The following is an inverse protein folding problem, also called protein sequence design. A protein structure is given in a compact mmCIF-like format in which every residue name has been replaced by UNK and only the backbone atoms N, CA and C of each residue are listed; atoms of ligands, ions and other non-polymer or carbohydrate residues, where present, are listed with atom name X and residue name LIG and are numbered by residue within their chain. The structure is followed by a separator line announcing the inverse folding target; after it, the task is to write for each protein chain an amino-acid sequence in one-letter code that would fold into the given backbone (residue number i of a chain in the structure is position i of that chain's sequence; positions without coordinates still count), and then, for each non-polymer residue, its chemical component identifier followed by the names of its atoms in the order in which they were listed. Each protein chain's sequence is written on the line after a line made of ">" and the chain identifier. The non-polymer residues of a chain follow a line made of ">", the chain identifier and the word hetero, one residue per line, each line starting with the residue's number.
data_IF_064887397134
#
_entry.id   IF_064887397134
#
_cell.length_a   1.000
_cell.length_b   1.000
_cell.length_c   1.000
_cell.angle_alpha   90.00
_cell.angle_beta   90.00
_cell.angle_gamma   90.00
#
_symmetry.space_group_name_H-M   'P 1'
#
loop_
_entity.id
_entity.type
_entity.pdbx_description
1 polymer ?
#
# COMPACT_ATOMS: atom_id res chain seq x y z
N UNK A 1 11.37 -15.40 -24.54
CA UNK A 1 10.40 -16.69 -24.52
C UNK A 1 9.14 -15.55 -23.23
N UNK A 2 7.86 -16.22 -23.97
CA UNK A 2 6.65 -15.79 -22.77
C UNK A 2 6.80 -16.41 -22.00
N UNK A 3 6.40 -15.82 -21.05
CA UNK A 3 5.86 -16.43 -19.61
C UNK A 3 4.81 -17.81 -19.77
N UNK A 4 5.21 -18.67 -19.01
CA UNK A 4 4.58 -19.84 -19.73
C UNK A 4 3.73 -20.28 -18.11
N UNK A 5 4.56 -20.44 -17.52
CA UNK A 5 4.33 -20.92 -15.95
C UNK A 5 3.62 -19.78 -15.07
N UNK A 6 2.70 -19.60 -15.21
CA UNK A 6 1.36 -18.69 -14.67
C UNK A 6 0.44 -19.18 -13.38
N UNK A 7 -0.09 -19.25 -12.79
CA UNK A 7 -1.13 -20.24 -12.08
C UNK A 7 -1.98 -18.84 -11.58
N UNK A 8 -3.74 -19.11 -11.54
CA UNK A 8 -4.29 -18.52 -11.35
C UNK A 8 -4.99 -18.83 -9.69
N UNK A 9 -4.27 -20.06 -9.45
CA UNK A 9 -4.98 -20.40 -8.30
C UNK A 9 -3.10 -20.54 -7.28
N UNK A 10 -3.62 -20.77 -5.94
CA UNK A 10 -2.43 -21.01 -5.05
C UNK A 10 -1.93 -22.27 -5.62
N UNK A 11 -0.69 -22.71 -6.11
CA UNK A 11 0.12 -23.71 -6.75
C UNK A 11 0.20 -24.55 -5.75
N UNK A 12 0.05 -26.03 -5.69
CA UNK A 12 0.50 -27.38 -4.81
C UNK A 12 1.48 -27.23 -4.08
N UNK A 13 2.46 -27.20 -5.10
CA UNK A 13 3.95 -26.86 -4.61
C UNK A 13 4.41 -25.34 -5.31
N UNK A 14 4.40 -24.44 -4.57
CA UNK A 14 4.76 -22.67 -4.63
C UNK A 14 6.16 -22.99 -4.98
N UNK A 15 7.32 -23.86 -3.73
CA UNK A 15 8.68 -24.31 -4.29
C UNK A 15 8.96 -24.25 -5.99
N UNK A 16 8.33 -25.42 -5.89
CA UNK A 16 8.54 -25.52 -7.90
C UNK A 16 7.72 -24.50 -9.23
N UNK A 17 6.68 -24.15 -8.30
CA UNK A 17 6.19 -23.13 -9.39
C UNK A 17 7.29 -21.93 -9.24
N UNK A 18 8.16 -21.26 -7.98
CA UNK A 18 8.89 -20.00 -7.94
C UNK A 18 10.23 -20.56 -8.78
N UNK A 19 10.63 -21.63 -9.08
CA UNK A 19 11.74 -22.49 -9.37
C UNK A 19 11.73 -22.12 -10.99
N UNK A 20 10.07 -22.07 -11.43
CA UNK A 20 9.84 -21.97 -12.98
C UNK A 20 9.52 -20.87 -13.48
N UNK A 21 9.09 -19.95 -12.75
CA UNK A 21 8.81 -18.84 -12.76
C UNK A 21 10.36 -18.07 -12.99
N UNK A 22 11.39 -18.21 -11.98
CA UNK A 22 12.57 -17.60 -11.78
C UNK A 22 12.65 -18.27 -13.10
N UNK A 23 13.44 -19.02 -13.75
CA UNK A 23 13.87 -19.55 -14.71
C UNK A 23 13.30 -18.70 -16.31
N UNK A 24 11.82 -18.70 -16.05
CA UNK A 24 11.55 -17.89 -17.26
C UNK A 24 11.41 -16.66 -17.52
N UNK A 25 11.02 -15.91 -16.33
CA UNK A 25 11.82 -14.38 -16.07
C UNK A 25 13.35 -14.01 -16.48
N UNK A 26 13.86 -14.74 -16.03
CA UNK A 26 15.21 -14.62 -16.17
C UNK A 26 15.44 -14.59 -17.46
N UNK A 27 15.35 -15.95 -18.34
CA UNK A 27 15.20 -16.00 -20.05
C UNK A 27 14.72 -15.16 -20.80
N UNK A 28 13.46 -14.36 -20.24
CA UNK A 28 12.58 -13.18 -20.81
C UNK A 28 13.24 -11.86 -20.72
N UNK A 29 14.01 -11.93 -19.62
CA UNK A 29 14.61 -10.55 -19.32
C UNK A 29 15.73 -10.60 -20.17
N UNK A 30 16.80 -11.62 -19.68
CA UNK A 30 18.29 -11.68 -20.23
C UNK A 30 19.19 -11.20 -19.78
N UNK A 31 19.89 -9.84 -19.47
CA UNK A 31 20.52 -9.98 -18.61
C UNK A 31 19.87 -8.85 -17.15
N UNK A 32 19.30 -9.61 -16.12
CA UNK A 32 19.42 -9.07 -15.12
C UNK A 32 19.77 -8.17 -14.20
N UNK A 33 20.92 -8.46 -14.02
CA UNK A 33 21.34 -7.69 -13.26
C UNK A 33 21.97 -6.65 -13.86
N UNK A 34 21.86 -6.39 -15.19
CA UNK A 34 21.97 -4.68 -15.53
C UNK A 34 21.05 -3.86 -15.53
N UNK A 35 19.47 -4.96 -16.23
CA UNK A 35 18.38 -4.05 -15.74
C UNK A 35 18.61 -3.72 -14.48
N UNK A 36 18.79 -4.75 -13.73
CA UNK A 36 18.82 -3.87 -11.78
C UNK A 36 19.30 -2.98 -11.25
N UNK A 37 20.68 -3.20 -12.09
CA UNK A 37 21.45 -2.03 -11.89
C UNK A 37 20.94 -0.74 -12.20
N UNK A 38 20.45 -0.20 -13.54
CA UNK A 38 20.15 0.59 -14.40
C UNK A 38 18.77 1.22 -12.95
N UNK A 39 17.95 0.10 -12.79
CA UNK A 39 16.67 0.52 -11.53
C UNK A 39 17.57 1.09 -10.49
N UNK A 40 18.49 0.73 -10.28
CA UNK A 40 18.74 0.76 -8.35
C UNK A 40 19.52 2.15 -8.71
N UNK A 41 19.94 2.62 -9.87
CA UNK A 41 20.65 3.72 -10.01
C UNK A 41 19.42 5.03 -9.74
N UNK A 42 18.21 4.66 -10.50
CA UNK A 42 16.93 4.98 -10.50
C UNK A 42 16.47 5.54 -9.23
N UNK A 43 16.67 4.23 -8.51
CA UNK A 43 15.79 4.32 -7.39
C UNK A 43 16.73 5.20 -6.01
N UNK A 44 18.80 5.27 -6.51
CA UNK A 44 19.46 5.84 -5.28
C UNK A 44 19.23 7.15 -6.25
N UNK A 45 18.76 7.68 -7.07
CA UNK A 45 18.43 9.11 -7.86
C UNK A 45 16.81 9.34 -6.82
N UNK A 46 16.02 8.97 -6.41
CA UNK A 46 15.03 9.49 -5.61
C UNK A 46 15.24 9.24 -4.12
N UNK A 47 15.84 8.09 -3.38
CA UNK A 47 16.84 8.33 -1.80
C UNK A 47 17.31 9.69 -1.87
N UNK A 48 18.28 9.96 -2.98
CA UNK A 48 18.65 11.25 -2.27
C UNK A 48 18.53 12.50 -2.79
N UNK A 49 17.30 12.84 -3.35
CA UNK A 49 16.20 14.04 -3.47
C UNK A 49 14.99 13.84 -1.85
N UNK A 50 14.93 12.40 -1.69
CA UNK A 50 14.60 12.35 -0.27
C UNK A 50 15.13 12.87 0.52
N UNK A 51 16.35 12.39 0.82
CA UNK A 51 17.29 12.91 1.92
C UNK A 51 17.71 14.10 1.63
N UNK A 52 17.68 15.21 0.69
CA UNK A 52 17.91 16.07 0.57
C UNK A 52 16.31 17.24 1.07
N UNK A 53 15.48 16.92 0.73
CA UNK A 53 14.63 17.22 1.27
C UNK A 53 14.31 17.34 2.96
N UNK A 54 14.86 16.09 3.30
CA UNK A 54 14.66 15.67 4.93
C UNK A 54 15.69 16.81 5.47
N UNK A 55 16.58 16.65 5.06
CA UNK A 55 18.05 17.36 5.51
C UNK A 55 17.98 18.96 5.43
N UNK A 56 16.87 20.03 4.27
CA UNK A 56 16.24 21.12 4.15
C UNK A 56 15.23 21.18 5.54
N UNK A 57 14.90 20.12 5.80
CA UNK A 57 13.60 20.42 6.92
C UNK A 57 12.12 20.31 6.02
N UNK A 58 12.15 20.18 4.94
CA UNK A 58 10.89 19.96 3.85
C UNK A 58 10.44 18.54 4.22
N UNK A 59 8.93 18.75 3.80
CA UNK A 59 8.37 17.46 3.91
C UNK A 59 8.35 16.64 2.78
N UNK A 60 8.68 15.48 2.64
CA UNK A 60 9.02 14.32 2.19
C UNK A 60 7.13 14.42 1.48
N UNK A 61 6.44 14.09 2.10
CA UNK A 61 5.06 14.09 1.72
C UNK A 61 4.08 15.04 0.84
N UNK A 62 3.91 14.85 0.53
CA UNK A 62 2.71 16.14 -0.74
C UNK A 62 1.73 16.38 0.06
N UNK A 63 1.34 17.47 0.96
CA UNK A 63 0.50 18.13 1.29
C UNK A 63 -0.91 18.77 0.65
N UNK A 64 -2.17 18.31 0.43
CA UNK A 64 -3.16 19.05 -0.34
C UNK A 64 -4.23 19.20 0.47
N UNK A 65 -4.87 20.95 0.54
CA UNK A 65 -5.58 21.18 1.42
C UNK A 65 -7.14 20.61 0.99
N UNK A 66 -7.90 19.74 1.68
CA UNK A 66 -8.93 19.80 0.98
C UNK A 66 -10.32 20.58 0.34
N UNK A 67 -10.14 21.99 0.54
CA UNK A 67 -10.26 22.79 0.37
C UNK A 67 -10.16 23.42 -1.03
N UNK A 68 -8.90 22.69 -1.58
CA UNK A 68 -8.63 22.73 -2.98
C UNK A 68 -8.97 22.06 -3.66
N UNK A 69 -9.24 20.38 -2.94
CA UNK A 69 -9.75 19.44 -4.02
C UNK A 69 -11.58 20.00 -4.17
N UNK A 70 -12.00 20.34 -3.27
CA UNK A 70 -13.14 20.64 -2.95
C UNK A 70 -13.64 21.93 -3.93
N UNK A 71 -13.03 22.63 -4.06
CA UNK A 71 -12.64 24.09 -5.31
C UNK A 71 -12.32 23.29 -6.67
N UNK A 72 -11.78 22.21 -6.90
CA UNK A 72 -10.93 22.14 -8.32
C UNK A 72 -9.82 22.67 -8.81
N UNK A 73 -8.96 22.94 -7.55
CA UNK A 73 -7.87 24.12 -7.44
C UNK A 73 -6.37 23.51 -7.68
N UNK A 74 -6.19 22.31 -7.23
CA UNK A 74 -5.23 21.06 -7.03
C UNK A 74 -4.60 21.39 -8.17
N UNK A 75 -3.23 22.00 -8.44
CA UNK A 75 -2.60 21.90 -9.56
C UNK A 75 -1.80 21.10 -10.01
N UNK A 76 -1.40 21.38 -11.50
CA UNK A 76 -1.06 19.82 -11.87
C UNK A 76 0.50 19.68 -11.12
N UNK A 77 1.19 20.43 -10.60
CA UNK A 77 2.50 20.71 -10.52
C UNK A 77 2.60 19.53 -8.80
N UNK A 78 1.06 19.78 -8.22
CA UNK A 78 0.56 19.42 -6.73
C UNK A 78 0.07 17.89 -7.44
N UNK A 79 -0.45 17.05 -8.38
CA UNK A 79 -0.50 16.34 -8.82
C UNK A 79 0.23 15.06 -9.38
N UNK A 80 1.43 15.98 -10.21
CA UNK A 80 2.64 15.14 -10.35
C UNK A 80 4.17 15.11 -9.09
N UNK A 81 3.45 15.92 -8.10
CA UNK A 81 4.42 15.79 -7.09
C UNK A 81 3.34 14.69 -5.84
N UNK A 82 2.28 14.12 -6.03
CA UNK A 82 1.68 12.96 -5.46
C UNK A 82 2.25 11.63 -6.31
N UNK A 83 2.14 11.84 -7.89
CA UNK A 83 2.53 10.96 -8.89
C UNK A 83 3.54 10.62 -8.55
N UNK A 84 5.14 11.54 -8.39
CA UNK A 84 6.09 11.35 -7.95
C UNK A 84 6.40 10.08 -6.77
N UNK A 85 5.79 10.82 -5.82
CA UNK A 85 5.94 10.12 -4.17
C UNK A 85 5.29 9.03 -3.80
N UNK A 86 3.61 8.83 -4.88
CA UNK A 86 3.08 7.90 -4.13
C UNK A 86 2.19 7.68 -3.34
N UNK A 87 2.13 9.07 -2.48
CA UNK A 87 1.56 8.97 -1.58
C UNK A 87 1.41 10.56 -1.03
N UNK A 88 0.09 11.39 -0.40
CA UNK A 88 -0.38 12.26 0.03
C UNK A 88 -1.34 12.20 1.43
N UNK A 89 -0.97 13.66 2.00
CA UNK A 89 -1.42 14.28 3.09
C UNK A 89 -2.67 14.77 2.89
N UNK A 90 -4.01 14.75 3.44
CA UNK A 90 -5.44 15.50 2.92
C UNK A 90 -5.26 16.09 3.74
N UNK A 91 -4.92 17.95 4.05
CA UNK A 91 -4.66 18.57 5.19
C UNK A 91 -6.39 19.10 5.30
N UNK A 92 -7.10 18.75 6.87
CA UNK A 92 -8.68 19.28 7.23
C UNK A 92 -9.72 18.91 6.05
N UNK A 93 -9.29 17.61 5.54
CA UNK A 93 -10.75 16.55 5.18
C UNK A 93 -11.60 16.81 5.77
N UNK A 94 -11.85 16.35 7.20
CA UNK A 94 -12.39 16.60 8.10
C UNK A 94 -12.26 17.93 8.94
N UNK A 95 -13.67 18.42 9.21
CA UNK A 95 -13.23 19.65 10.59
C UNK A 95 -13.02 18.71 12.00
N UNK A 96 -11.85 19.17 12.75
CA UNK A 96 -11.03 18.83 13.82
C UNK A 96 -12.40 18.26 14.87
N UNK A 97 -13.57 18.86 14.96
CA UNK A 97 -14.85 18.36 15.84
C UNK A 97 -15.42 17.02 15.15
N UNK A 98 -15.95 17.39 14.32
CA UNK A 98 -16.26 16.00 13.53
C UNK A 98 -15.37 14.77 13.94
N UNK A 99 -14.03 15.03 13.68
CA UNK A 99 -13.38 13.81 13.72
C UNK A 99 -13.19 13.52 14.97
N UNK A 100 -13.07 14.15 16.31
CA UNK A 100 -13.20 13.79 17.75
C UNK A 100 -14.38 13.08 17.96
N UNK A 101 -15.62 13.98 17.43
CA UNK A 101 -16.81 13.27 17.59
C UNK A 101 -17.06 11.91 17.88
N UNK A 102 -16.54 11.54 15.93
CA UNK A 102 -16.66 10.41 16.03
C UNK A 102 -15.41 9.18 16.76
N UNK A 103 -14.36 10.07 17.35
CA UNK A 103 -13.64 8.77 18.02
C UNK A 103 -14.29 8.83 18.92
N UNK A 104 -14.94 10.17 19.93
CA UNK A 104 -16.09 9.40 21.06
C UNK A 104 -17.08 8.63 20.85
N UNK A 105 -17.80 8.55 19.91
CA UNK A 105 -18.44 7.78 19.38
C UNK A 105 -18.09 6.18 19.21
N UNK A 106 -16.92 6.53 18.78
CA UNK A 106 -16.08 4.99 18.62
C UNK A 106 -16.00 4.38 20.01
N UNK A 107 -15.50 5.16 21.00
CA UNK A 107 -15.36 4.59 22.36
C UNK A 107 -17.24 4.08 22.81
N UNK A 108 -17.67 4.85 22.59
CA UNK A 108 -19.41 4.47 22.98
C UNK A 108 -19.64 3.64 22.70
N UNK A 109 -19.62 2.98 21.31
CA UNK A 109 -20.10 2.14 20.84
C UNK A 109 -19.45 0.76 21.34
N UNK A 110 -18.18 0.74 21.43
CA UNK A 110 -17.56 0.06 22.21
C UNK A 110 -17.74 -0.85 23.71
N UNK A 111 -18.14 0.27 24.33
CA UNK A 111 -18.31 0.25 25.91
C UNK A 111 -19.84 -0.27 25.74
N UNK A 112 -20.34 0.03 25.23
CA UNK A 112 -21.82 -0.32 24.98
C UNK A 112 -21.77 -1.72 24.64
N UNK A 113 -21.18 -2.19 24.26
CA UNK A 113 -21.25 -3.24 23.80
C UNK A 113 -20.48 -4.39 24.21
N UNK A 114 -20.04 -4.11 25.27
CA UNK A 114 -18.97 -4.66 26.54
C UNK A 114 -18.01 -5.38 25.55
N UNK A 115 -16.81 -4.79 24.60
CA UNK A 115 -16.43 -5.13 23.30
C UNK A 115 -14.95 -5.78 24.06
N UNK A 116 -14.36 -5.51 25.03
CA UNK A 116 -13.36 -5.47 25.96
C UNK A 116 -13.30 -7.00 26.58
N UNK A 117 -14.54 -7.49 27.19
CA UNK A 117 -15.65 -8.99 27.78
C UNK A 117 -15.27 -9.51 26.65
N UNK A 118 -15.81 -9.60 25.38
CA UNK A 118 -16.01 -10.45 24.53
C UNK A 118 -15.30 -10.61 23.74
N UNK A 119 -13.92 -9.63 23.84
CA UNK A 119 -12.65 -9.81 22.50
C UNK A 119 -11.58 -10.91 22.93
N UNK A 120 -11.80 -12.14 21.89
CA UNK A 120 -10.74 -13.42 22.18
C UNK A 120 -9.30 -13.22 21.97
N UNK A 121 -9.03 -12.11 21.32
CA UNK A 121 -7.51 -12.68 20.64
C UNK A 121 -7.78 -11.99 19.34
N UNK A 122 -6.51 -11.75 18.72
CA UNK A 122 -6.37 -11.91 17.08
C UNK A 122 -7.46 -12.82 16.12
N UNK A 123 -7.97 -12.74 15.21
CA UNK A 123 -9.04 -13.77 14.18
C UNK A 123 -8.11 -13.81 13.34
N UNK A 124 -6.69 -13.21 13.14
CA UNK A 124 -5.48 -14.17 12.14
C UNK A 124 -4.15 -14.24 12.37
N UNK A 125 -3.28 -14.95 12.24
CA UNK A 125 -2.40 -14.32 12.05
C UNK A 125 -1.30 -13.97 10.75
N UNK A 126 -2.32 -12.65 10.26
CA UNK A 126 -1.59 -12.17 9.44
C UNK A 126 -0.32 -11.16 9.78
N UNK A 127 -0.31 -10.64 10.58
CA UNK A 127 0.50 -9.88 11.66
C UNK A 127 1.09 -10.75 13.47
N UNK A 128 1.45 -11.86 13.29
CA UNK A 128 1.32 -12.70 14.18
C UNK A 128 2.31 -12.73 15.13
N UNK A 129 2.55 -11.20 15.58
CA UNK A 129 4.04 -11.08 16.91
C UNK A 129 2.88 -10.22 17.74
N UNK A 130 1.80 -10.19 17.89
CA UNK A 130 1.45 -8.98 18.92
C UNK A 130 0.63 -9.93 20.18
N UNK A 131 0.79 -10.28 20.91
CA UNK A 131 0.53 -10.25 22.28
C UNK A 131 -0.06 -9.39 23.08
N UNK A 132 -1.31 -8.74 22.89
CA UNK A 132 -1.78 -7.28 23.89
C UNK A 132 -3.46 -7.59 24.81
N UNK A 133 -3.55 -7.32 25.64
CA UNK A 133 -4.69 -7.35 26.48
C UNK A 133 -5.56 -6.38 26.07
N UNK A 134 -5.44 -5.52 24.95
CA UNK A 134 -6.28 -4.58 24.38
C UNK A 134 -5.67 -4.70 23.08
N UNK A 135 -6.61 -5.02 21.89
CA UNK A 135 -6.16 -4.85 20.24
C UNK A 135 -5.58 -3.81 20.13
N UNK A 136 -4.11 -3.43 19.14
CA UNK A 136 -4.05 -2.08 18.78
C UNK A 136 -5.10 -1.79 17.78
N UNK A 137 -5.89 -2.91 16.93
CA UNK A 137 -6.45 -3.09 15.65
C UNK A 137 -8.02 -4.06 16.12
N UNK A 138 -8.62 -3.04 16.09
CA UNK A 138 -9.97 -3.26 16.34
C UNK A 138 -10.83 -3.76 15.06
N UNK A 139 -11.10 -5.41 15.42
CA UNK A 139 -12.52 -5.64 14.06
C UNK A 139 -13.58 -5.50 14.40
N UNK A 140 -13.55 -3.63 14.10
CA UNK A 140 -15.08 -3.35 14.27
C UNK A 140 -15.00 -2.80 12.55
N UNK A 141 -16.18 -2.45 12.23
CA UNK A 141 -16.71 -2.14 10.83
C UNK A 141 -18.00 -1.45 10.52
N UNK A 142 -18.61 -1.55 11.49
CA UNK A 142 -19.89 -0.94 11.16
C UNK A 142 -20.86 -0.13 12.34
N UNK A 143 -19.60 0.69 13.15
CA UNK A 143 -20.08 1.88 13.79
C UNK A 143 -20.44 2.56 12.36
N UNK A 144 -21.32 3.58 13.33
CA UNK A 144 -21.65 4.76 12.87
C UNK A 144 -21.03 5.77 12.20
N UNK A 145 -19.97 6.21 13.08
CA UNK A 145 -18.38 6.63 12.82
C UNK A 145 -17.83 6.46 11.72
N UNK A 146 -17.75 5.02 11.25
CA UNK A 146 -17.22 4.39 10.09
C UNK A 146 -18.11 4.30 8.93
N UNK A 147 -19.00 4.56 8.93
CA UNK A 147 -20.07 4.73 7.80
C UNK A 147 -20.33 5.90 7.66
N UNK A 148 -20.60 6.77 7.92
CA UNK A 148 -20.38 7.82 7.80
C UNK A 148 -19.65 8.82 7.39
N UNK A 149 -18.24 8.27 7.27
CA UNK A 149 -16.91 8.98 6.81
C UNK A 149 -16.98 8.05 5.55
N UNK A 150 -17.55 7.58 5.59
CA UNK A 150 -16.70 6.25 4.37
C UNK A 150 -18.02 7.31 2.95
N UNK A 151 -19.28 6.96 3.60
CA UNK A 151 -20.42 7.75 2.74
C UNK A 151 -20.64 9.27 2.38
N UNK A 152 -19.62 9.85 3.00
CA UNK A 152 -19.49 11.23 3.11
C UNK A 152 -19.04 12.34 1.73
N UNK A 153 -19.61 13.03 1.43
CA UNK A 153 -19.09 13.80 0.66
C UNK A 153 -17.53 14.36 0.29
N UNK A 154 -17.12 14.42 1.61
CA UNK A 154 -15.76 15.31 1.16
C UNK A 154 -15.33 13.58 0.98
N UNK A 155 -15.63 12.69 1.04
CA UNK A 155 -14.60 11.47 0.89
C UNK A 155 -15.17 11.09 -0.62
N UNK A 156 -16.14 11.07 -1.13
CA UNK A 156 -16.44 11.02 -2.51
C UNK A 156 -15.49 11.85 -3.22
N UNK A 157 -15.30 13.29 -2.83
CA UNK A 157 -14.47 14.27 -3.69
C UNK A 157 -13.19 13.90 -3.43
N UNK A 158 -12.38 13.27 -2.14
CA UNK A 158 -10.86 13.14 -2.00
C UNK A 158 -10.82 11.74 -2.98
N UNK A 159 -11.83 10.74 -2.75
CA UNK A 159 -11.27 9.50 -3.36
C UNK A 159 -11.36 9.59 -4.93
N UNK A 160 -12.07 10.28 -5.61
CA UNK A 160 -12.58 10.75 -7.61
C UNK A 160 -11.01 11.56 -7.75
N UNK A 161 -11.15 12.21 -6.86
CA UNK A 161 -9.50 13.22 -6.90
C UNK A 161 -8.60 12.39 -7.15
N UNK A 162 -8.57 11.12 -6.50
CA UNK A 162 -6.72 10.23 -6.35
C UNK A 162 -7.40 9.69 -7.49
N UNK A 163 -8.11 8.28 -7.12
CA UNK A 163 -8.29 7.65 -8.78
C UNK A 163 -8.05 8.07 -10.03
N UNK A 164 -8.70 9.78 -10.38
CA UNK A 164 -8.32 10.57 -11.32
C UNK A 164 -6.60 10.76 -11.48
N UNK A 165 -5.71 10.21 -10.38
CA UNK A 165 -4.25 10.12 -11.06
C UNK A 165 -3.91 9.42 -12.03
N UNK A 166 -4.89 7.63 -11.67
CA UNK A 166 -4.88 6.95 -12.77
C UNK A 166 -4.92 7.15 -13.92
N UNK A 167 -4.38 6.53 -15.32
CA UNK A 167 -4.11 6.06 -16.60
C UNK A 167 -5.55 5.03 -16.40
N UNK A 168 -6.83 5.45 -15.75
CA UNK A 168 -8.26 4.91 -16.04
C UNK A 168 -8.44 4.18 -17.04
N UNK A 169 -8.22 4.59 -18.33
CA UNK A 169 -8.49 4.40 -19.53
C UNK A 169 -7.20 4.34 -20.58
N UNK A 170 -7.22 3.05 -21.16
CA UNK A 170 -5.95 2.99 -22.32
C UNK A 170 -6.59 1.30 -23.08
N UNK A 171 -6.57 1.54 -24.37
CA UNK A 171 -6.61 0.93 -26.00
C UNK A 171 -8.39 0.41 -25.60
N UNK A 172 -8.93 1.83 -25.71
CA UNK A 172 -10.49 2.35 -25.65
C UNK A 172 -11.21 1.23 -24.75
N UNK A 173 -10.56 1.04 -23.35
CA UNK A 173 -11.08 0.22 -22.25
C UNK A 173 -11.30 1.30 -21.27
N UNK A 174 -12.25 1.20 -20.58
CA UNK A 174 -12.32 2.09 -19.08
C UNK A 174 -11.97 1.00 -18.14
N UNK A 175 -10.92 0.81 -17.21
CA UNK A 175 -10.74 -0.13 -16.39
C UNK A 175 -11.35 -0.12 -15.42
N UNK A 176 -11.49 1.05 -14.70
CA UNK A 176 -12.75 1.38 -13.80
C UNK A 176 -13.49 2.54 -13.63
N UNK A 177 -14.48 2.90 -13.10
CA UNK A 177 -14.97 4.54 -13.10
C UNK A 177 -14.15 5.51 -11.74
N UNK A 178 -13.34 6.23 -12.30
CA UNK A 178 -12.76 6.79 -11.16
C UNK A 178 -13.68 7.85 -10.26
N UNK A 179 -14.58 7.61 -10.39
CA UNK A 179 -15.33 9.18 -9.60
C UNK A 179 -16.54 8.19 -9.01
N UNK A 180 -16.70 7.07 -8.86
CA UNK A 180 -17.75 5.97 -7.88
C UNK A 180 -16.44 5.02 -6.92
N UNK A 181 -16.07 5.01 -5.63
CA UNK A 181 -15.73 3.84 -5.30
C UNK A 181 -16.44 3.20 -4.46
N UNK A 182 -16.14 1.91 -4.24
CA UNK A 182 -17.22 0.68 -3.42
C UNK A 182 -16.61 0.87 -1.93
N UNK A 183 -17.88 1.31 -1.02
CA UNK A 183 -17.80 0.40 0.06
C UNK A 183 -16.87 -0.75 0.89
N UNK A 184 -15.49 -0.11 0.60
CA UNK A 184 -15.17 -1.46 1.91
C UNK A 184 -14.72 -1.01 3.03
N UNK A 185 -15.38 -1.94 3.77
CA UNK A 185 -15.23 -1.91 5.36
C UNK A 185 -14.55 -2.45 5.88
N UNK A 186 -13.50 -1.58 6.41
CA UNK A 186 -11.97 -1.71 7.36
C UNK A 186 -11.84 -1.84 8.83
N UNK A 187 -10.79 -2.18 9.45
CA UNK A 187 -10.91 -2.33 10.81
C UNK A 187 -10.58 -0.41 11.45
N UNK A 188 -10.14 -0.72 12.50
CA UNK A 188 -9.68 0.74 13.13
C UNK A 188 -8.30 0.63 13.97
N UNK A 189 -8.08 1.46 14.43
CA UNK A 189 -6.37 1.28 15.07
C UNK A 189 -6.35 2.33 15.68
N UNK A 190 -6.63 2.16 17.20
CA UNK A 190 -6.28 2.56 17.82
C UNK A 190 -5.22 2.28 19.23
N UNK A 191 -4.50 3.32 19.77
CA UNK A 191 -3.18 3.18 20.51
C UNK A 191 -3.44 4.23 21.66
N UNK A 192 -4.24 4.11 22.97
CA UNK A 192 -3.93 5.15 24.02
C UNK A 192 -2.70 5.51 24.32
N UNK A 193 -2.40 6.56 25.42
CA UNK A 193 -1.46 7.07 25.77
C UNK A 193 -0.91 6.01 26.78
N UNK A 194 0.63 6.20 26.62
CA UNK A 194 1.45 4.68 27.39
C UNK A 194 1.04 3.64 26.68
N UNK A 195 1.10 3.68 25.69
CA UNK A 195 0.56 1.97 24.40
C UNK A 195 2.20 1.79 24.33
N UNK A 196 3.15 0.55 24.10
CA UNK A 196 4.49 0.38 23.94
C UNK A 196 4.06 -1.01 22.54
N UNK A 197 4.55 -0.79 21.70
CA UNK A 197 4.32 -1.73 20.60
C UNK A 197 5.73 -1.76 19.71
N UNK A 198 5.79 -2.72 18.94
CA UNK A 198 6.72 -3.15 18.05
C UNK A 198 6.93 -2.82 16.89
N UNK A 199 5.39 -1.61 16.30
CA UNK A 199 4.94 -1.39 15.39
C UNK A 199 4.67 -2.34 14.16
N UNK A 200 5.22 -2.41 13.18
CA UNK A 200 4.94 -3.23 11.72
C UNK A 200 5.76 -3.18 11.14
N UNK A 201 6.21 -4.21 10.49
CA UNK A 201 7.67 -3.95 10.02
C UNK A 201 7.23 -3.84 8.28
N UNK A 202 8.09 -3.51 7.40
CA UNK A 202 8.00 -2.96 6.04
C UNK A 202 7.15 -3.73 5.23
N UNK A 203 6.31 -3.43 4.30
CA UNK A 203 5.80 -4.33 3.40
C UNK A 203 4.74 -3.69 2.51
N UNK A 204 4.47 -4.37 1.47
CA UNK A 204 3.22 -4.46 0.68
C UNK A 204 2.36 -5.16 0.91
N UNK A 205 1.06 -4.68 0.52
CA UNK A 205 -0.59 -5.40 0.55
C UNK A 205 -0.90 -5.96 -0.78
N UNK A 206 -1.90 -6.10 -1.23
CA UNK A 206 -2.98 -6.03 -2.58
C UNK A 206 -1.77 -7.84 -3.46
N UNK A 207 -1.52 -8.86 -1.99
CA UNK A 207 -0.85 -10.09 -2.65
C UNK A 207 0.61 -10.16 -2.59
N UNK A 208 1.50 -10.93 -2.69
CA UNK A 208 2.47 -11.06 -2.53
C UNK A 208 3.23 -12.52 -3.64
N UNK A 209 3.20 -13.69 -3.25
CA UNK A 209 3.48 -15.03 -4.61
C UNK A 209 2.71 -14.54 -5.83
N UNK A 210 1.63 -13.39 -5.76
CA UNK A 210 0.60 -13.26 -7.06
C UNK A 210 1.83 -12.76 -8.21
N UNK A 211 2.37 -12.07 -7.32
CA UNK A 211 2.92 -10.45 -8.37
C UNK A 211 3.80 -11.25 -9.31
N UNK A 212 4.27 -12.63 -9.34
CA UNK A 212 5.01 -13.27 -9.80
C UNK A 212 4.36 -14.21 -10.71
N UNK A 213 2.98 -14.92 -10.09
CA UNK A 213 2.45 -16.09 -10.55
C UNK A 213 1.34 -15.88 -11.44
N UNK A 214 0.50 -14.78 -10.90
CA UNK A 214 -0.55 -14.25 -11.83
C UNK A 214 -1.02 -14.13 -13.01
N UNK A 215 -1.57 -14.58 -14.19
CA UNK A 215 -1.56 -14.00 -15.41
C UNK A 215 -1.58 -12.09 -15.16
N UNK A 216 -2.47 -12.09 -14.65
CA UNK A 216 -2.62 -10.34 -14.42
C UNK A 216 -1.60 -10.06 -14.02
N UNK A 217 -0.87 -10.22 -12.73
CA UNK A 217 0.24 -9.29 -12.74
C UNK A 217 1.07 -9.72 -13.70
N UNK A 218 1.47 -10.75 -14.46
CA UNK A 218 2.01 -11.06 -15.56
C UNK A 218 2.14 -9.65 -16.63
N UNK A 219 0.84 -9.47 -16.60
CA UNK A 219 0.31 -8.05 -17.48
C UNK A 219 0.83 -6.62 -17.04
N UNK A 220 0.42 -6.66 -15.76
CA UNK A 220 0.72 -5.31 -15.14
C UNK A 220 2.24 -4.76 -15.01
N UNK A 221 2.66 -6.27 -14.85
CA UNK A 221 4.09 -5.46 -14.55
C UNK A 221 4.97 -6.26 -15.80
N UNK A 222 4.16 -6.19 -16.91
CA UNK A 222 4.92 -7.19 -18.29
C UNK A 222 6.28 -5.88 -18.81
N UNK A 223 6.61 -4.77 -18.30
CA UNK A 223 7.26 -3.78 -19.07
C UNK A 223 8.56 -3.87 -18.11
N UNK A 224 8.23 -4.73 -16.55
CA UNK A 224 9.52 -4.86 -15.46
C UNK A 224 9.75 -5.92 -16.15
N UNK A 225 9.20 -7.43 -15.90
CA UNK A 225 9.89 -8.44 -16.22
C UNK A 225 10.26 -8.98 -18.00
N UNK A 226 10.14 -7.47 -19.03
CA UNK A 226 10.68 -7.86 -19.92
C UNK A 226 11.77 -6.79 -19.70
N UNK A 227 12.04 -6.39 -18.89
CA UNK A 227 13.29 -5.51 -18.79
C UNK A 227 13.44 -4.00 -19.46
N UNK A 228 12.11 -3.88 -19.81
CA UNK A 228 11.68 -2.02 -20.33
C UNK A 228 11.50 -1.44 -19.05
N UNK A 229 12.16 -1.05 -17.99
CA UNK A 229 11.80 -0.64 -16.64
C UNK A 229 11.70 0.94 -16.99
N UNK A 230 11.96 1.35 -18.33
CA UNK A 230 11.51 2.48 -18.78
C UNK A 230 10.21 2.96 -18.68
N UNK A 231 9.02 2.04 -19.39
CA UNK A 231 8.08 1.81 -19.65
C UNK A 231 6.61 2.20 -18.53
N UNK A 232 7.57 1.48 -17.47
CA UNK A 232 6.13 0.66 -16.35
C UNK A 232 6.18 2.12 -15.72
N UNK A 233 4.83 1.92 -16.14
CA UNK A 233 4.38 3.59 -15.33
C UNK A 233 3.48 2.54 -14.08
N UNK A 234 3.65 2.94 -12.72
CA UNK A 234 2.69 2.74 -11.65
C UNK A 234 1.39 3.18 -11.62
N UNK A 235 1.10 4.15 -12.41
CA UNK A 235 0.00 5.00 -12.69
C UNK A 235 -1.17 4.18 -13.44
N UNK A 236 -0.61 3.21 -14.67
CA UNK A 236 -1.75 2.59 -15.27
C UNK A 236 -2.37 1.63 -14.77
N UNK A 237 -3.85 1.73 -14.86
CA UNK A 237 -5.09 1.07 -14.20
C UNK A 237 -5.08 -0.58 -15.28
N UNK A 238 -4.13 -0.58 -16.36
CA UNK A 238 -4.60 -1.32 -16.85
C UNK A 238 -4.14 -2.83 -16.35
N UNK A 239 -5.13 -4.16 -16.07
CA UNK A 239 -5.05 -5.03 -15.86
C UNK A 239 -5.63 -5.42 -14.48
N UNK A 240 -4.81 -4.00 -13.37
CA UNK A 240 -4.98 -4.26 -11.98
C UNK A 240 -6.62 -4.76 -11.51
N UNK A 241 -7.19 -4.49 -12.40
CA UNK A 241 -9.00 -4.96 -11.94
C UNK A 241 -9.20 -5.92 -11.90
N UNK A 242 -8.46 -7.31 -12.87
CA UNK A 242 -8.54 -8.52 -13.26
C UNK A 242 -7.48 -9.46 -12.50
N UNK A 243 -6.87 -8.73 -10.99
CA UNK A 243 -6.04 -9.57 -9.91
C UNK A 243 -7.12 -9.98 -8.82
N UNK A 244 -7.05 -11.35 -8.78
CA UNK A 244 -7.68 -12.18 -7.87
C UNK A 244 -6.44 -12.88 -6.61
N UNK A 245 -6.57 -11.94 -5.18
CA UNK A 245 -5.41 -12.87 -4.06
C UNK A 245 -5.81 -14.05 -4.51
N UNK A 246 -4.69 -14.85 -3.88
CA UNK A 246 -5.11 -16.73 -3.49
C UNK A 246 -5.50 -16.60 -2.01
N UNK A 247 -6.46 -17.01 -2.20
CA UNK A 247 -7.24 -17.91 -0.90
C UNK A 247 -6.52 -18.44 -0.05
N UNK A 248 -6.63 -18.53 1.16
CA UNK A 248 -5.27 -19.32 2.07
C UNK A 248 -6.32 -19.37 3.19
N UNK A 249 -6.93 -20.70 3.52
CA UNK A 249 -7.45 -20.35 4.67
C UNK A 249 -7.20 -19.65 6.58
N UNK A 250 -8.64 -19.25 7.01
CA UNK A 250 -8.24 -18.45 8.22
C UNK A 250 -6.89 -17.18 7.81
N UNK A 251 -6.87 -16.60 6.71
CA UNK A 251 -6.05 -15.60 6.44
C UNK A 251 -6.77 -14.62 5.93
N UNK A 252 -6.15 -13.30 6.27
CA UNK A 252 -6.93 -11.97 5.55
C UNK A 252 -6.57 -11.74 4.33
N UNK A 253 -7.15 -11.79 3.65
CA UNK A 253 -7.31 -11.36 1.95
C UNK A 253 -7.73 -9.84 1.86
N UNK A 254 -7.23 -9.09 0.37
CA UNK A 254 -7.69 -8.07 0.04
C UNK A 254 -8.96 -8.80 -1.53
N UNK A 255 -9.83 -8.52 -1.66
CA UNK A 255 -10.74 -9.03 -2.63
C UNK A 255 -10.99 -8.02 -3.71
N UNK A 256 -10.65 -6.67 -3.31
CA UNK A 256 -10.77 -5.93 -4.45
C UNK A 256 -9.64 -4.63 -4.57
N UNK A 257 -10.06 -4.41 -5.65
CA UNK A 257 -8.37 -3.35 -6.45
C UNK A 257 -8.82 -1.78 -5.76
N UNK A 258 -7.58 -1.65 -5.36
CA UNK A 258 -7.52 -0.05 -4.51
C UNK A 258 -6.14 0.71 -5.46
N UNK A 259 -6.71 1.37 -5.01
CA UNK A 259 -5.41 2.86 -6.24
C UNK A 259 -4.98 3.34 -5.09
N UNK A 260 -5.52 3.42 -4.29
CA UNK A 260 -4.46 3.88 -2.96
C UNK A 260 -5.24 3.17 -1.24
N UNK A 261 -4.52 2.71 -0.62
CA UNK A 261 -5.08 2.67 0.81
C UNK A 261 -4.57 4.04 1.68
N UNK A 262 -5.86 4.01 2.93
CA UNK A 262 -5.61 5.79 3.46
C UNK A 262 -6.39 5.32 4.42
N UNK A 263 -6.11 6.33 5.53
CA UNK A 263 -6.83 6.43 6.83
C UNK A 263 -7.17 7.15 7.29
N UNK A 264 -7.99 7.81 7.71
CA UNK A 264 -8.57 9.38 8.91
C UNK A 264 -8.32 8.98 10.06
N UNK A 265 -7.67 10.25 10.46
CA UNK A 265 -7.17 10.82 11.90
C UNK A 265 -8.59 10.80 12.61
N UNK A 266 -8.41 10.02 13.65
CA UNK A 266 -9.48 10.43 14.46
C UNK A 266 -8.51 11.24 16.08
N UNK A 267 -7.49 10.93 16.05
CA UNK A 267 -6.89 12.24 17.16
C UNK A 267 -5.77 12.78 16.23
N UNK A 268 -4.82 13.70 16.98
CA UNK A 268 -3.64 14.19 16.64
C UNK A 268 -2.99 13.28 16.26
N UNK A 269 -2.07 13.64 15.60
CA UNK A 269 -0.78 12.13 15.43
C UNK A 269 0.62 13.23 15.28
N UNK A 270 1.10 12.99 16.45
CA UNK A 270 2.40 13.40 16.92
C UNK A 270 3.76 12.93 16.75
N UNK A 271 4.74 13.83 16.06
CA UNK A 271 6.35 12.65 15.79
C UNK A 271 6.54 12.22 16.99
N UNK A 272 7.13 11.01 16.14
CA UNK A 272 7.55 10.04 17.41
C UNK A 272 6.89 8.94 17.63
N UNK A 273 5.75 9.20 17.90
CA UNK A 273 4.99 8.10 18.48
C UNK A 273 4.49 6.96 17.61
N UNK A 274 5.38 6.23 16.94
CA UNK A 274 5.33 5.23 16.14
C UNK A 274 4.32 5.57 14.83
N UNK A 275 4.42 6.36 13.98
CA UNK A 275 3.87 6.91 12.98
C UNK A 275 4.09 5.84 11.55
N UNK A 276 3.33 6.21 10.87
CA UNK A 276 2.73 5.32 9.90
C UNK A 276 4.47 5.64 8.77
N UNK A 277 5.29 4.81 8.16
CA UNK A 277 6.11 5.47 7.58
C UNK A 277 5.78 4.82 5.92
N UNK A 278 6.34 5.46 4.80
CA UNK A 278 6.35 4.91 3.49
C UNK A 278 7.59 4.97 2.89
N UNK A 279 7.96 4.27 1.82
CA UNK A 279 8.97 4.51 0.98
C UNK A 279 8.44 5.23 -0.08
N UNK A 280 8.49 6.84 -0.58
CA UNK A 280 7.60 7.43 -1.39
C UNK A 280 8.23 7.70 -2.83
N UNK A 281 7.80 6.10 -2.83
CA UNK A 281 8.91 5.97 -4.36
C UNK A 281 8.18 4.74 -5.07
N UNK A 282 6.90 4.81 -5.85
CA UNK A 282 5.71 4.13 -6.28
C UNK A 282 6.53 3.38 -7.17
N UNK A 283 7.55 3.40 -8.23
CA UNK A 283 8.19 3.04 -8.71
C UNK A 283 8.66 1.81 -8.39
N UNK A 284 9.28 2.15 -6.85
CA UNK A 284 9.86 0.89 -6.29
C UNK A 284 9.91 -0.86 -6.16
N UNK A 285 8.10 -0.93 -6.77
CA UNK A 285 7.66 -2.15 -6.99
C UNK A 285 8.13 -2.87 -8.31
N UNK A 286 8.95 -2.44 -8.99
CA UNK A 286 9.92 -2.91 -10.09
C UNK A 286 11.09 -3.76 -9.22
N UNK A 287 11.66 -2.76 -8.16
CA UNK A 287 13.05 -3.41 -7.35
C UNK A 287 13.05 -4.29 -6.72
N UNK A 288 11.46 -4.26 -6.11
CA UNK A 288 11.38 -5.56 -5.43
C UNK A 288 11.04 -6.53 -6.35
N UNK A 289 10.05 -6.64 -7.44
CA UNK A 289 9.90 -8.06 -8.52
C UNK A 289 11.07 -8.26 -8.99
N UNK A 290 11.96 -7.94 -9.44
CA UNK A 290 13.50 -7.80 -9.87
C UNK A 290 14.33 -8.80 -8.94
N UNK A 291 14.00 -8.11 -7.65
CA UNK A 291 15.13 -8.73 -6.45
C UNK A 291 15.50 -10.28 -6.33
N UNK A 292 14.21 -11.04 -6.39
CA UNK A 292 14.39 -12.10 -6.37
C UNK A 292 14.99 -12.97 -7.16
N UNK A 293 15.46 -12.42 -8.89
CA UNK A 293 15.91 -12.90 -10.18
C UNK A 293 17.33 -12.77 -9.74
N UNK A 294 17.84 -12.16 -8.93
CA UNK A 294 19.54 -12.18 -8.96
C UNK A 294 20.00 -13.68 -8.62
N UNK A 295 21.66 -13.84 -8.53
CA UNK A 295 21.95 -15.32 -8.33
C UNK A 295 22.29 -15.46 -7.02
N UNK A 296 22.39 -14.47 -6.03
CA UNK A 296 22.57 -14.50 -4.51
C UNK A 296 21.20 -15.10 -4.12
N UNK A 297 20.11 -15.36 -4.76
CA UNK A 297 19.02 -15.40 -3.89
C UNK A 297 18.31 -17.12 -4.69
N UNK A 298 18.11 -17.87 -3.44
CA UNK A 298 18.03 -19.14 -3.81
C UNK A 298 17.09 -19.49 -4.59
N UNK A 299 16.69 -20.72 -5.83
CA UNK A 299 16.02 -20.89 -6.71
C UNK A 299 14.69 -20.97 -6.17
N UNK A 300 14.14 -21.29 -5.60
CA UNK A 300 13.31 -21.26 -4.83
C UNK A 300 12.37 -20.77 -3.87
N UNK A 301 13.24 -19.25 -3.66
CA UNK A 301 12.58 -18.08 -2.81
C UNK A 301 12.38 -17.01 -3.34
N UNK A 302 11.40 -16.33 -3.07
CA UNK A 302 11.10 -14.62 -3.41
C UNK A 302 11.55 -13.88 -2.43
N UNK A 303 12.89 -13.66 -1.71
CA UNK A 303 13.32 -12.95 -0.61
C UNK A 303 12.01 -12.55 1.08
N UNK A 304 11.91 -14.05 1.22
CA UNK A 304 10.51 -13.97 2.46
C UNK A 304 8.90 -13.90 2.15
N UNK A 305 9.16 -14.29 0.58
CA UNK A 305 7.33 -14.30 0.30
C UNK A 305 6.81 -15.56 0.79
N UNK A 306 6.01 -15.67 1.03
CA UNK A 306 5.11 -16.85 1.46
C UNK A 306 3.85 -16.68 1.44
N UNK A 307 3.00 -17.72 0.88
CA UNK A 307 2.00 -17.70 0.64
C UNK A 307 0.82 -17.58 2.34
N UNK A 308 -0.23 -16.39 1.88
CA UNK A 308 -0.88 -16.14 2.78
C UNK A 308 -0.33 -15.05 4.03
N UNK A 309 0.79 -14.23 3.22
CA UNK A 309 1.56 -13.28 4.25
C UNK A 309 1.49 -12.51 3.25
N UNK A 310 2.04 -11.20 4.00
CA UNK A 310 2.04 -9.67 2.96
C UNK A 310 3.50 -9.94 2.57
N UNK A 311 3.79 -9.30 1.74
CA UNK A 311 5.34 -9.14 1.15
C UNK A 311 6.05 -8.14 1.78
N UNK A 312 7.50 -9.18 2.41
CA UNK A 312 8.24 -8.08 3.01
C UNK A 312 9.74 -7.49 2.44
N UNK A 313 9.45 -6.09 3.15
CA UNK A 313 10.61 -5.14 2.86
C UNK A 313 11.62 -5.28 3.64
N UNK A 314 12.95 -5.57 3.41
CA UNK A 314 13.86 -6.08 4.63
C UNK A 314 14.98 -5.27 4.41
N UNK A 315 15.69 -5.36 5.09
CA UNK A 315 16.96 -4.74 5.15
C UNK A 315 18.01 -5.41 3.98
N UNK A 316 18.12 -6.91 4.65
CA UNK A 316 18.66 -7.96 3.95
C UNK A 316 18.63 -7.83 2.52
N UNK A 317 17.38 -7.48 1.87
CA UNK A 317 16.89 -8.10 0.63
C UNK A 317 16.98 -6.34 -0.35
N UNK A 318 16.46 -5.58 0.34
CA UNK A 318 15.99 -4.57 -0.08
C UNK A 318 17.14 -3.30 0.67
N UNK A 319 18.07 -3.27 0.67
CA UNK A 319 18.70 -2.27 2.22
C UNK A 319 18.35 -0.62 1.26
N UNK A 320 18.46 -0.36 -0.06
CA UNK A 320 17.58 0.93 -0.56
C UNK A 320 16.13 1.40 -0.17
N UNK A 321 15.38 0.64 -0.07
CA UNK A 321 14.10 1.20 -0.29
C UNK A 321 13.99 1.30 1.84
N UNK A 322 14.88 0.43 2.46
CA UNK A 322 14.78 0.93 3.46
C UNK A 322 15.44 2.21 4.11
N UNK A 323 16.24 2.53 3.34
CA UNK A 323 16.49 3.74 3.61
C UNK A 323 15.83 4.61 3.50
N UNK A 324 15.07 4.78 2.08
CA UNK A 324 13.73 5.68 1.71
C UNK A 324 12.87 5.81 2.81
N UNK A 325 12.95 4.89 3.71
CA UNK A 325 10.99 4.82 4.78
C UNK A 325 11.56 6.77 5.39
N UNK A 326 9.83 7.17 5.36
CA UNK A 326 9.85 8.73 5.90
C UNK A 326 8.43 8.48 6.21
N UNK A 327 8.54 8.83 7.37
CA UNK A 327 7.22 8.98 8.49
C UNK A 327 6.65 10.08 7.44
N UNK A 328 5.19 9.69 8.44
CA UNK A 328 3.93 10.61 7.81
C UNK A 328 4.74 12.31 8.52
N UNK A 329 3.89 13.38 8.40
CA UNK A 329 4.48 14.54 8.76
C UNK A 329 3.60 14.35 10.71
N UNK A 330 3.80 15.24 10.96
CA UNK A 330 2.38 15.17 12.59
C UNK A 330 0.90 15.76 11.59
N UNK A 331 0.21 15.48 11.91
CA UNK A 331 -1.10 16.04 12.04
C UNK A 331 -2.12 16.10 12.63
N UNK A 332 -3.14 16.50 12.26
CA UNK A 332 -4.14 16.86 13.23
C UNK A 332 -5.18 16.03 12.86
N UNK A 333 -6.30 15.75 13.87
CA UNK A 333 -7.72 14.85 13.78
C UNK A 333 -8.44 15.60 12.39
N UNK A 334 -8.91 15.03 11.73
CA UNK A 334 -9.70 15.16 10.53
C UNK A 334 -8.80 14.83 8.92
N UNK A 335 -7.13 15.20 9.38
CA UNK A 335 -6.63 14.50 8.03
C UNK A 335 -6.64 13.08 7.41
N UNK A 336 -6.79 12.61 6.51
CA UNK A 336 -6.59 11.67 5.40
C UNK A 336 -5.24 11.25 5.26
N UNK A 337 -4.68 10.38 5.46
CA UNK A 337 -3.70 9.62 4.54
C UNK A 337 -3.00 8.36 3.77
N UNK A 338 -2.86 9.18 2.70
CA UNK A 338 -2.89 7.98 1.45
C UNK A 338 -1.64 7.78 1.37
N UNK A 339 -1.44 6.23 1.39
CA UNK A 339 -0.29 5.50 0.75
C UNK A 339 -0.40 4.77 -0.51
N UNK A 340 0.54 5.32 -1.49
CA UNK A 340 0.16 4.36 -2.73
C UNK A 340 0.27 3.15 -2.48
N UNK A 341 -0.83 1.90 -2.95
CA UNK A 341 -0.54 0.52 -2.91
C UNK A 341 0.60 0.41 -3.80
N UNK A 342 1.45 0.16 -3.94
CA UNK A 342 2.46 -1.10 -4.70
C UNK A 342 1.57 -1.85 -5.11
N UNK A 343 0.38 -1.95 -5.32
CA UNK A 343 -0.38 -2.90 -6.54
C UNK A 343 0.47 -3.26 -7.86
#
# INVERSE_FOLDING_TARGET
>A
MAVTHTCETLPADPKAAIRRIKQELRAQIGDVQAVFDRLTARIAARLEEIDALKASGQDVWPTIPFADIARGQVTEAQRELIKRRGCAVIKGHFSREQALAWDNAMLEYLDRNHFDDVYKGPGDTFFGSLEASRPEIYPIYWSQAQMQARQSDEMAAVQSFLNRLWTFNRDGKQWFDPDVSVIYPDRIRRRPPGTTSKGLGAHTDSGALERWLLPAYQKVFADVFNGNIDAYDPWDAAHRTEVEEYTVDNTTKCSVFRTFQGWTALSDMIPDQGLLHVVPIPEAMAYVLLRPLLDDVPEDELCGVAPGKVLPISEKWHPLLIKALSSIPAAECGAIRYGGTAT
#
